data_IF_744717832376
#
_entry.id   IF_744717832376
#
_cell.length_a   1.000
_cell.length_b   1.000
_cell.length_c   1.000
_cell.angle_alpha   90.00
_cell.angle_beta   90.00
_cell.angle_gamma   90.00
#
_symmetry.space_group_name_H-M   'P 1'
#
loop_
_entity.id
_entity.type
_entity.pdbx_description
1 polymer ?
#
# COMPACT_ATOMS: atom_id res chain seq x y z
N UNK A 1 -15.45 -4.84 -6.62
CA UNK A 1 -14.35 -5.03 -6.98
C UNK A 1 -13.25 -5.80 -6.62
N UNK A 2 -13.94 -7.33 -5.75
CA UNK A 2 -14.13 -7.69 -5.06
C UNK A 2 -13.21 -8.95 -4.93
N UNK A 3 -12.50 -9.29 -5.78
CA UNK A 3 -11.33 -9.94 -6.80
C UNK A 3 -9.89 -9.55 -6.05
N UNK A 4 -9.51 -8.25 -6.17
CA UNK A 4 -8.68 -7.24 -6.25
C UNK A 4 -8.47 -7.58 -4.28
N UNK A 5 -9.62 -7.44 -3.60
CA UNK A 5 -9.11 -7.37 -2.09
C UNK A 5 -8.80 -8.90 -2.08
N UNK A 6 -8.76 -9.84 -2.37
CA UNK A 6 -8.47 -11.38 -2.07
C UNK A 6 -6.97 -11.03 -1.44
N UNK A 7 -6.71 -11.67 -0.44
CA UNK A 7 -5.11 -11.44 -0.04
C UNK A 7 -3.68 -12.01 -1.02
N UNK A 8 -4.28 -13.02 -1.60
CA UNK A 8 -3.17 -13.83 -2.71
C UNK A 8 -3.40 -12.84 -4.08
N UNK A 9 -4.22 -12.13 -4.54
CA UNK A 9 -4.52 -11.75 -5.33
C UNK A 9 -3.28 -10.22 -5.66
N UNK A 10 -3.72 -9.36 -4.55
CA UNK A 10 -3.09 -7.95 -3.57
C UNK A 10 -1.89 -8.12 -3.61
N UNK A 11 -1.36 -9.57 -3.18
CA UNK A 11 -0.01 -9.97 -3.16
C UNK A 11 0.63 -10.28 -4.74
N UNK A 12 0.05 -10.28 -5.61
CA UNK A 12 0.88 -10.12 -7.07
C UNK A 12 1.12 -9.02 -7.62
N UNK A 13 -0.36 -8.14 -7.17
CA UNK A 13 0.02 -6.64 -7.63
C UNK A 13 0.59 -5.93 -7.20
N UNK A 14 1.37 -6.59 -5.46
CA UNK A 14 2.03 -5.94 -4.95
C UNK A 14 3.47 -6.02 -5.18
N UNK A 15 3.85 -7.10 -5.51
CA UNK A 15 5.07 -7.60 -6.03
C UNK A 15 5.26 -6.98 -7.61
N UNK A 16 4.50 -6.78 -8.19
CA UNK A 16 4.83 -6.18 -9.59
C UNK A 16 5.21 -4.76 -9.36
N UNK A 17 4.41 -4.04 -8.97
CA UNK A 17 4.55 -2.74 -8.74
C UNK A 17 5.00 -1.64 -7.44
N UNK A 18 5.37 -2.49 -6.91
CA UNK A 18 6.07 -2.36 -5.82
C UNK A 18 5.50 -0.53 -4.94
N UNK A 19 4.12 -0.57 -4.94
CA UNK A 19 3.12 0.03 -4.04
C UNK A 19 2.51 0.11 -2.62
N UNK A 20 2.08 0.99 -1.96
CA UNK A 20 1.44 0.59 -0.75
C UNK A 20 -0.04 -0.35 -1.29
N UNK A 21 0.05 -1.24 -0.48
CA UNK A 21 -1.28 -2.29 -0.52
C UNK A 21 -2.28 -2.11 0.66
N UNK A 22 -3.27 -1.83 -0.21
CA UNK A 22 -4.53 -1.48 1.05
C UNK A 22 -4.99 -2.80 1.51
N UNK A 23 -4.73 -3.86 1.36
CA UNK A 23 -5.13 -5.37 2.02
C UNK A 23 -4.61 -5.85 3.00
N UNK A 24 -4.87 -5.78 4.09
CA UNK A 24 -5.25 -6.31 5.50
C UNK A 24 -4.26 -7.80 5.42
N UNK A 25 -3.45 -8.18 6.17
CA UNK A 25 -3.18 -9.67 5.76
C UNK A 25 -2.46 -10.13 4.05
N UNK A 26 -2.13 -8.99 3.63
CA UNK A 26 -1.46 -9.36 2.68
C UNK A 26 0.18 -10.04 2.78
N UNK A 27 0.85 -9.50 3.81
CA UNK A 27 2.18 -10.04 4.36
C UNK A 27 2.67 -11.14 4.19
N UNK A 28 1.99 -12.37 4.50
CA UNK A 28 2.44 -13.63 4.34
C UNK A 28 2.30 -14.44 2.78
N UNK A 29 0.58 -13.90 2.40
CA UNK A 29 1.19 -13.55 0.98
C UNK A 29 1.92 -13.36 -0.39
N UNK A 30 2.57 -12.12 0.20
CA UNK A 30 3.65 -11.41 -0.14
C UNK A 30 5.04 -12.10 0.15
N UNK A 31 5.00 -12.41 0.89
CA UNK A 31 6.54 -13.00 1.29
C UNK A 31 6.83 -14.44 0.69
N UNK A 32 5.48 -15.18 -0.09
CA UNK A 32 5.47 -16.45 -1.01
C UNK A 32 6.25 -15.89 -2.15
N UNK A 33 6.09 -14.65 -2.51
CA UNK A 33 6.79 -14.59 -4.08
C UNK A 33 7.86 -13.44 -3.61
N UNK A 34 7.98 -12.75 -2.73
CA UNK A 34 9.13 -11.65 -2.76
C UNK A 34 8.87 -11.38 -1.49
N UNK A 35 10.09 -11.56 -0.72
CA UNK A 35 10.36 -11.12 0.78
C UNK A 35 10.73 -10.10 1.12
N UNK A 36 11.30 -9.77 0.06
CA UNK A 36 12.04 -8.25 0.28
C UNK A 36 11.07 -6.68 0.31
N UNK A 37 9.89 -7.20 -0.24
CA UNK A 37 8.76 -6.22 -0.85
C UNK A 37 7.60 -6.89 0.71
N UNK A 38 7.72 -7.68 1.30
CA UNK A 38 7.07 -7.98 2.14
C UNK A 38 7.39 -7.65 3.17
N UNK A 39 8.95 -7.18 3.79
CA UNK A 39 9.12 -6.26 4.64
C UNK A 39 9.44 -5.16 4.55
N UNK A 40 9.22 -4.73 3.23
CA UNK A 40 9.62 -2.79 3.24
C UNK A 40 8.11 -2.54 3.63
N UNK A 41 8.78 -1.48 4.75
CA UNK A 41 7.35 -0.79 5.37
C UNK A 41 7.06 0.38 4.54
N UNK A 42 7.53 0.52 2.99
CA UNK A 42 6.81 1.46 2.41
C UNK A 42 6.35 0.80 0.98
N UNK A 43 5.83 -0.38 1.09
CA UNK A 43 5.08 -1.16 0.73
C UNK A 43 3.74 -1.94 1.24
N UNK A 44 3.92 -2.45 2.92
CA UNK A 44 3.17 -2.98 3.46
C UNK A 44 4.19 -1.91 4.89
N UNK A 45 3.49 -0.91 5.41
CA UNK A 45 3.50 0.01 6.03
C UNK A 45 3.12 -0.81 7.98
N UNK A 46 3.92 -0.48 8.43
CA UNK A 46 4.13 -0.93 9.86
C UNK A 46 3.07 0.52 10.37
N UNK A 47 2.82 0.27 11.81
CA UNK A 47 1.79 1.03 12.84
C UNK A 47 3.04 2.50 12.95
N UNK A 48 4.19 2.68 13.03
CA UNK A 48 5.28 3.61 12.88
C UNK A 48 5.12 4.32 11.11
N UNK A 49 4.85 3.54 10.56
CA UNK A 49 4.96 4.31 8.89
C UNK A 49 3.43 4.87 8.62
N UNK A 50 2.81 4.11 8.99
CA UNK A 50 1.14 4.43 9.01
C UNK A 50 1.08 5.71 9.79
N UNK A 51 1.74 6.27 10.88
CA UNK A 51 1.53 6.98 11.77
C UNK A 51 1.83 8.58 11.12
N UNK A 52 3.26 8.38 10.41
CA UNK A 52 3.78 9.50 9.44
C UNK A 52 3.19 9.73 7.88
N UNK A 53 2.07 8.73 7.68
CA UNK A 53 1.87 9.18 6.31
C UNK A 53 0.19 10.27 6.66
N UNK A 54 -0.23 10.98 5.98
CA UNK A 54 -0.83 12.25 5.68
C UNK A 54 -1.67 12.03 4.67
N UNK A 55 -3.04 12.21 4.53
CA UNK A 55 -3.77 12.45 3.66
C UNK A 55 -3.91 13.87 3.03
N UNK A 56 -3.59 13.98 1.86
CA UNK A 56 -3.66 15.77 1.40
C UNK A 56 -5.55 16.43 0.72
N UNK A 57 -5.28 17.18 2.31
CA UNK A 57 -6.72 17.18 1.71
C UNK A 57 -6.58 18.22 0.48
N UNK A 58 -8.03 18.10 0.05
CA UNK A 58 -8.42 19.13 -0.88
C UNK A 58 -7.71 20.09 -0.98
N UNK A 59 -7.40 21.56 -1.81
CA UNK A 59 -7.01 22.51 -1.70
C UNK A 59 -8.50 23.60 -2.54
N UNK A 60 -8.46 24.75 -1.88
CA UNK A 60 -9.51 25.56 -1.99
C UNK A 60 -8.93 26.20 -3.29
N UNK A 61 -10.45 27.16 -4.04
CA UNK A 61 -9.52 27.79 -5.61
C UNK A 61 -8.68 28.79 -5.61
N UNK A 62 -8.33 29.21 -4.20
CA UNK A 62 -7.08 30.37 -3.88
C UNK A 62 -5.69 29.63 -4.58
N UNK A 63 -5.68 28.10 -3.51
CA UNK A 63 -4.61 27.41 -3.44
C UNK A 63 -4.33 26.59 -4.90
N UNK A 64 -5.07 26.30 -5.51
CA UNK A 64 -4.96 25.45 -6.54
C UNK A 64 -5.04 26.44 -8.07
N UNK A 65 -4.11 27.47 -7.77
CA UNK A 65 -3.26 28.63 -8.94
C UNK A 65 -2.24 28.56 -9.00
N UNK A 66 -1.27 27.59 -9.78
CA UNK A 66 0.12 27.49 -9.69
C UNK A 66 0.46 28.31 -10.94
#
# INVERSE_FOLDING_TARGET
IDYYYEPPVAARLAAWINYVCPVDGVKPQLAKIDKDAADNPLIVPDRAMAAKSHAFRSLGAKEETA
#
